data_IF_964710199135
#
_entry.id   IF_964710199135
#
_cell.length_a   1.000
_cell.length_b   1.000
_cell.length_c   1.000
_cell.angle_alpha   90.00
_cell.angle_beta   90.00
_cell.angle_gamma   90.00
#
_symmetry.space_group_name_H-M   'P 1'
#
loop_
_entity.id
_entity.type
_entity.pdbx_description
1 polymer ?
#
# COMPACT_ATOMS: atom_id res chain seq x y z
N UNK A 1 10.04 2.22 25.91
CA UNK A 1 9.46 1.24 25.42
C UNK A 1 7.99 1.81 24.85
N UNK A 2 7.72 1.87 23.47
CA UNK A 2 6.76 2.42 22.71
C UNK A 2 5.62 2.40 23.35
N UNK A 3 4.84 3.07 23.47
CA UNK A 3 3.67 2.85 24.18
C UNK A 3 2.29 2.67 23.34
N UNK A 4 1.37 1.65 23.76
CA UNK A 4 0.44 1.25 23.30
C UNK A 4 -0.15 2.47 21.58
N UNK A 5 -0.12 3.80 22.34
CA UNK A 5 -0.59 4.74 20.99
C UNK A 5 0.28 4.64 19.97
N UNK A 6 1.22 4.22 19.87
CA UNK A 6 2.44 4.03 18.81
C UNK A 6 2.46 3.47 17.97
N UNK A 7 2.33 1.80 18.64
CA UNK A 7 2.11 0.84 18.23
C UNK A 7 0.74 1.04 17.22
N UNK A 8 -0.67 1.25 17.90
CA UNK A 8 -1.55 1.17 16.82
C UNK A 8 -1.77 2.50 16.51
N UNK A 9 -1.01 3.62 16.49
CA UNK A 9 -0.79 4.68 14.97
C UNK A 9 -0.04 4.08 14.10
N UNK A 10 0.87 2.86 13.90
CA UNK A 10 1.71 2.56 12.82
C UNK A 10 0.22 1.79 12.23
N UNK A 11 -0.20 0.86 13.30
CA UNK A 11 -1.12 -0.26 12.93
C UNK A 11 -2.37 0.36 11.60
N UNK A 12 -2.73 1.83 12.24
CA UNK A 12 -3.97 2.34 11.04
C UNK A 12 -2.66 2.84 9.86
N UNK A 13 -1.92 3.01 10.18
CA UNK A 13 -1.26 3.61 9.31
C UNK A 13 -0.89 2.78 7.56
N UNK A 14 -0.24 1.57 8.31
CA UNK A 14 -0.01 0.82 7.47
C UNK A 14 -1.35 0.32 7.14
N UNK A 15 -2.47 -0.22 8.12
CA UNK A 15 -3.55 -0.09 7.08
C UNK A 15 -4.48 0.64 5.66
N UNK A 16 -3.88 1.73 6.02
CA UNK A 16 -4.39 3.13 5.03
C UNK A 16 -3.63 2.42 4.02
N UNK A 17 -2.23 2.52 3.87
CA UNK A 17 -1.64 2.43 3.04
C UNK A 17 -2.05 1.08 2.38
N UNK A 18 -2.67 -0.08 2.82
CA UNK A 18 -2.54 -1.33 2.56
C UNK A 18 -4.21 -1.36 1.33
N UNK A 19 -4.83 -0.35 2.27
CA UNK A 19 -6.26 0.17 1.21
C UNK A 19 -6.32 0.48 0.08
N UNK A 20 -4.83 1.99 0.23
CA UNK A 20 -4.77 2.33 -1.03
C UNK A 20 -4.12 1.50 -2.36
N UNK A 21 -3.27 0.56 -1.87
CA UNK A 21 -2.74 -0.13 -2.60
C UNK A 21 -3.67 -1.35 -2.57
N UNK A 22 -4.92 -1.85 -2.19
CA UNK A 22 -5.94 -2.74 -3.11
C UNK A 22 -6.56 -1.54 -3.70
N UNK A 23 -6.79 -0.42 -3.52
CA UNK A 23 -7.46 0.43 -4.72
C UNK A 23 -6.85 0.41 -5.90
N UNK A 24 -5.50 0.87 -5.66
CA UNK A 24 -4.83 1.39 -7.11
C UNK A 24 -4.35 -0.47 -8.21
N UNK A 25 -4.59 -1.42 -7.38
CA UNK A 25 -4.50 -2.54 -8.19
C UNK A 25 -5.73 -2.98 -8.45
N UNK A 26 -7.00 -2.56 -8.34
CA UNK A 26 -8.15 -2.47 -8.92
C UNK A 26 -8.33 -2.12 -9.94
N UNK A 27 -7.74 -0.82 -9.85
CA UNK A 27 -8.03 0.13 -10.95
C UNK A 27 -6.99 -0.95 -12.29
N UNK A 28 -6.26 -1.33 -11.64
CA UNK A 28 -5.32 -1.52 -12.97
C UNK A 28 -6.37 -3.35 -13.73
N UNK A 29 -7.05 -3.64 -13.12
CA UNK A 29 -8.00 -5.19 -13.67
C UNK A 29 -9.04 -4.26 -14.43
N UNK A 30 -8.77 -5.19 -15.87
CA UNK A 30 -9.04 -4.55 -16.53
C UNK A 30 -10.66 -4.70 -16.76
N UNK A 31 -11.45 -3.23 -17.09
CA UNK A 31 -12.67 -3.80 -16.65
C UNK A 31 -13.54 -4.22 -17.42
N UNK A 32 -13.79 -5.61 -17.34
CA UNK A 32 -14.32 -6.52 -18.44
C UNK A 32 -14.97 -6.23 -19.22
N UNK A 33 -14.75 -5.09 -20.37
CA UNK A 33 -15.91 -4.55 -20.81
C UNK A 33 -15.60 -5.41 -22.39
N UNK A 34 -16.81 -6.45 -22.23
CA UNK A 34 -17.16 -7.48 -23.20
C UNK A 34 -18.07 -7.00 -24.24
N UNK A 35 -17.40 -5.68 -24.66
CA UNK A 35 -17.71 -4.82 -26.29
C UNK A 35 -16.93 -4.68 -27.18
N UNK A 36 -16.50 -5.34 -27.74
CA UNK A 36 -15.33 -4.71 -28.95
C UNK A 36 -15.32 -3.53 -29.74
N UNK A 37 -14.49 -2.90 -28.99
CA UNK A 37 -13.40 -1.64 -29.68
C UNK A 37 -12.24 -1.02 -28.72
N UNK A 38 -11.52 -1.49 -28.83
CA UNK A 38 -10.17 -1.25 -28.12
C UNK A 38 -9.54 0.38 -28.09
N UNK A 39 -9.99 0.98 -27.32
CA UNK A 39 -9.11 2.23 -27.83
C UNK A 39 -7.67 2.31 -27.05
N UNK A 40 -6.94 2.90 -27.74
CA UNK A 40 -5.22 3.11 -27.86
C UNK A 40 -5.21 2.60 -25.93
N UNK A 41 -4.52 2.09 -25.53
CA UNK A 41 -3.57 1.11 -24.36
C UNK A 41 -2.06 1.87 -24.35
N UNK A 42 -1.74 2.89 -24.24
CA UNK A 42 -0.70 3.24 -23.88
C UNK A 42 -0.44 4.84 -23.05
N UNK A 43 -1.04 5.10 -22.42
CA UNK A 43 -1.03 6.47 -21.45
C UNK A 43 -1.58 6.30 -20.07
N UNK A 44 -3.02 5.79 -20.03
CA UNK A 44 -3.89 5.72 -19.15
C UNK A 44 -3.26 4.46 -18.17
N UNK A 45 -3.01 3.19 -18.76
CA UNK A 45 -2.47 2.03 -18.65
C UNK A 45 -1.34 2.66 -17.44
N UNK A 46 -0.38 2.88 -18.33
CA UNK A 46 1.18 3.35 -17.54
C UNK A 46 0.89 4.64 -16.79
N UNK A 47 0.15 5.47 -16.35
CA UNK A 47 -0.25 6.10 -15.23
C UNK A 47 -0.49 5.46 -13.84
N UNK A 48 -1.63 4.39 -13.99
CA UNK A 48 -2.25 3.56 -13.53
C UNK A 48 -0.86 2.69 -13.02
N UNK A 49 -0.45 1.91 -13.50
CA UNK A 49 0.79 0.97 -13.27
C UNK A 49 1.41 1.46 -12.66
N UNK A 50 1.93 3.06 -12.70
CA UNK A 50 2.81 4.03 -11.85
C UNK A 50 1.94 4.04 -10.62
N UNK A 51 1.08 4.44 -10.53
CA UNK A 51 0.30 4.38 -9.15
C UNK A 51 0.07 3.33 -8.51
N UNK A 52 -0.03 1.86 -8.64
CA UNK A 52 0.05 0.53 -8.66
C UNK A 52 1.63 0.41 -7.74
N UNK A 53 2.50 0.87 -8.79
CA UNK A 53 4.10 0.42 -7.77
C UNK A 53 4.24 1.22 -6.92
N UNK A 54 3.77 2.79 -6.42
CA UNK A 54 4.09 3.56 -5.58
C UNK A 54 3.06 3.57 -4.65
N UNK A 55 2.04 2.83 -4.79
CA UNK A 55 0.94 2.09 -3.55
C UNK A 55 1.83 1.32 -3.34
N UNK A 56 2.13 0.07 -4.13
CA UNK A 56 2.94 -0.83 -3.31
C UNK A 56 3.92 -0.26 -2.69
N UNK A 57 5.00 0.32 -3.03
CA UNK A 57 6.08 0.77 -2.07
C UNK A 57 6.08 1.37 -1.20
N UNK A 58 4.77 2.62 -1.15
CA UNK A 58 4.47 2.69 0.24
C UNK A 58 4.18 2.23 1.59
N UNK A 59 2.99 0.92 1.22
CA UNK A 59 2.47 -0.04 1.77
C UNK A 59 3.77 -0.63 2.37
N UNK A 60 4.97 -1.17 1.46
CA UNK A 60 6.43 -2.00 1.84
C UNK A 60 6.95 -1.20 3.23
N UNK A 61 7.37 0.37 3.04
CA UNK A 61 7.37 1.24 4.01
C UNK A 61 6.29 1.05 5.27
N UNK A 62 5.40 0.85 4.79
CA UNK A 62 4.40 1.35 6.19
C UNK A 62 4.37 -0.09 7.13
N UNK A 63 4.52 -1.13 6.69
CA UNK A 63 4.26 -2.06 7.12
C UNK A 63 6.12 -2.63 7.67
N UNK A 64 6.87 -2.02 7.17
CA UNK A 64 8.39 -2.40 7.79
C UNK A 64 8.52 -1.16 9.13
N UNK A 65 7.97 0.05 9.22
CA UNK A 65 7.60 0.57 10.06
C UNK A 65 6.71 0.40 11.14
N UNK A 66 5.58 -0.55 10.89
CA UNK A 66 5.35 -1.28 11.72
C UNK A 66 5.77 -2.42 12.41
N UNK A 67 6.01 -3.07 11.37
CA UNK A 67 7.04 -3.93 12.26
C UNK A 67 8.21 -3.83 13.35
N UNK A 68 9.06 -2.49 12.98
CA UNK A 68 10.11 -1.94 13.60
C UNK A 68 9.43 -1.64 14.66
N UNK A 69 8.42 -0.73 15.16
CA UNK A 69 7.96 -0.71 16.10
C UNK A 69 7.01 -1.57 17.13
N UNK A 70 6.78 -2.76 16.49
CA UNK A 70 6.03 -3.62 17.42
C UNK A 70 7.21 -4.48 18.19
N UNK A 71 8.23 -4.67 17.58
CA UNK A 71 9.81 -4.96 17.65
C UNK A 71 10.64 -4.36 18.55
N UNK A 72 10.35 -3.34 18.24
CA UNK A 72 10.73 -1.82 19.17
C UNK A 72 10.06 -2.18 20.82
N UNK A 73 8.78 -2.62 21.17
CA UNK A 73 7.78 -2.54 21.98
C UNK A 73 7.64 -3.70 22.61
N UNK A 74 7.96 -5.02 22.10
CA UNK A 74 8.51 -5.99 22.47
C UNK A 74 9.70 -6.22 22.87
N UNK A 75 10.55 -6.60 22.74
CA UNK A 75 12.30 -6.49 23.07
C UNK A 75 12.56 -5.37 23.52
N UNK A 76 12.05 -3.97 23.62
CA UNK A 76 13.22 -3.06 23.71
C UNK A 76 13.93 -2.54 23.58
N UNK A 77 14.84 -3.12 22.12
CA UNK A 77 15.85 -2.95 21.62
C UNK A 77 15.48 -1.59 20.17
N UNK A 78 16.22 -0.30 20.30
CA UNK A 78 16.10 0.11 19.55
C UNK A 78 17.10 -0.11 18.43
N UNK A 79 16.55 -0.18 16.86
CA UNK A 79 17.16 -0.72 15.76
C UNK A 79 17.43 0.47 15.11
#
# INVERSE_FOLDING_TARGET
MKTENEVQAALDNERHAFTRKQAAFFRLLPSRSLRGNRPSATRDSDVAENEALAAEADWKAKDAEFRRIVDESLTGRHH
#
